data_IF_110978006576
#
_entry.id   IF_110978006576
#
_cell.length_a   1.000
_cell.length_b   1.000
_cell.length_c   1.000
_cell.angle_alpha   90.00
_cell.angle_beta   90.00
_cell.angle_gamma   90.00
#
_symmetry.space_group_name_H-M   'P 1'
#
loop_
_entity.id
_entity.type
_entity.pdbx_description
1 polymer ?
#
# COMPACT_ATOMS: atom_id res chain seq x y z
N UNK A 1 47.53 -3.11 25.53
CA UNK A 1 46.17 -3.94 25.97
C UNK A 1 45.76 -3.74 24.49
N UNK A 2 45.87 -5.14 24.02
CA UNK A 2 45.03 -5.12 22.88
C UNK A 2 43.64 -5.85 23.36
N UNK A 3 42.47 -4.71 22.82
CA UNK A 3 41.14 -5.66 23.01
C UNK A 3 40.97 -5.83 21.00
N UNK A 4 40.77 -6.98 21.10
CA UNK A 4 40.19 -7.77 20.37
C UNK A 4 38.60 -7.56 20.38
N UNK A 5 37.65 -6.82 19.45
CA UNK A 5 36.41 -7.45 19.48
C UNK A 5 36.00 -8.14 17.89
N UNK A 6 36.44 -9.09 18.38
CA UNK A 6 35.86 -10.33 17.21
C UNK A 6 34.17 -9.98 17.69
N UNK A 7 33.22 -8.86 17.20
CA UNK A 7 32.36 -8.63 17.00
C UNK A 7 31.53 -9.52 16.06
N UNK A 8 31.03 -10.68 15.91
CA UNK A 8 31.01 -12.19 14.97
C UNK A 8 29.46 -11.45 14.69
N UNK A 9 29.30 -11.08 13.46
CA UNK A 9 28.31 -11.42 12.74
C UNK A 9 27.59 -12.43 12.80
N UNK A 10 26.03 -12.19 13.67
CA UNK A 10 25.42 -13.06 14.07
C UNK A 10 24.01 -12.77 12.94
N UNK A 11 24.55 -13.39 11.60
CA UNK A 11 23.52 -13.46 10.50
C UNK A 11 22.50 -13.87 11.07
N UNK A 12 21.30 -13.58 11.68
CA UNK A 12 19.99 -14.30 11.64
C UNK A 12 19.52 -14.63 10.59
N UNK A 13 19.67 -16.44 10.43
CA UNK A 13 19.12 -17.45 9.52
C UNK A 13 17.93 -17.55 8.94
N UNK A 14 17.14 -16.50 9.34
CA UNK A 14 15.51 -16.47 9.24
C UNK A 14 15.26 -15.44 8.14
N UNK A 15 15.65 -14.83 6.94
CA UNK A 15 15.44 -14.16 6.04
C UNK A 15 14.27 -15.23 5.00
N UNK A 16 13.03 -15.00 5.20
CA UNK A 16 12.27 -15.17 4.06
C UNK A 16 11.94 -14.73 3.25
N UNK A 17 11.93 -14.67 1.59
CA UNK A 17 12.29 -13.87 0.61
C UNK A 17 11.01 -14.02 -0.42
N UNK A 18 10.06 -13.51 -0.47
CA UNK A 18 8.42 -13.41 -1.18
C UNK A 18 8.57 -12.58 -1.70
N UNK A 19 8.97 -12.41 -3.68
CA UNK A 19 8.16 -11.74 -4.18
C UNK A 19 6.79 -10.86 -4.34
N UNK A 20 6.28 -9.93 -4.37
CA UNK A 20 5.25 -8.92 -4.27
C UNK A 20 5.19 -7.64 -4.86
N UNK A 21 4.19 -7.03 -5.76
CA UNK A 21 3.46 -5.69 -6.11
C UNK A 21 2.89 -5.40 -4.86
N UNK A 22 1.95 -5.64 -4.67
CA UNK A 22 1.66 -5.22 -3.18
C UNK A 22 1.41 -6.09 -2.17
N UNK A 23 1.24 -5.76 -0.51
CA UNK A 23 1.24 -7.05 0.67
C UNK A 23 -0.06 -6.08 1.39
N UNK A 24 -0.78 -7.35 2.09
CA UNK A 24 -1.89 -6.79 3.07
C UNK A 24 -1.78 -8.19 3.90
N UNK A 25 -2.98 -7.92 4.94
CA UNK A 25 -2.91 -9.33 6.05
C UNK A 25 -4.68 -9.15 6.44
N UNK A 26 -4.92 -10.15 6.54
CA UNK A 26 -6.43 -10.55 7.28
C UNK A 26 -5.87 -10.41 8.57
N UNK A 27 -7.37 -9.71 9.19
CA UNK A 27 -7.00 -10.33 10.87
C UNK A 27 -6.36 -11.24 11.54
N UNK A 28 -6.98 -12.14 11.27
CA UNK A 28 -6.55 -13.97 11.23
C UNK A 28 -5.02 -13.64 11.64
N UNK A 29 -4.48 -12.82 10.61
CA UNK A 29 -2.81 -13.16 10.62
C UNK A 29 -2.17 -13.23 9.71
N UNK A 30 -3.09 -14.35 8.44
CA UNK A 30 -2.58 -14.43 7.31
C UNK A 30 -2.38 -13.16 6.49
N UNK A 31 -1.45 -13.42 5.86
CA UNK A 31 -0.34 -12.70 4.38
C UNK A 31 -0.96 -12.19 3.65
N UNK A 32 -1.32 -11.69 2.68
CA UNK A 32 -1.74 -12.03 1.54
C UNK A 32 -0.44 -10.75 0.47
N UNK A 33 0.08 -11.25 -0.22
CA UNK A 33 1.01 -11.06 -1.37
C UNK A 33 0.12 -10.79 -3.28
N UNK A 34 0.08 -9.92 -3.48
CA UNK A 34 0.04 -10.14 -5.30
C UNK A 34 1.33 -10.03 -5.91
N UNK A 35 1.69 -10.50 -6.93
CA UNK A 35 2.52 -10.80 -7.85
C UNK A 35 2.40 -10.24 -8.85
N UNK A 36 4.01 -9.93 -9.56
CA UNK A 36 3.57 -9.09 -10.84
C UNK A 36 2.77 -10.09 -11.91
N UNK A 37 3.15 -11.48 -12.10
CA UNK A 37 2.60 -12.80 -12.48
C UNK A 37 1.04 -12.46 -12.60
N UNK A 38 0.08 -12.10 -12.33
CA UNK A 38 -1.41 -11.60 -11.87
C UNK A 38 -1.49 -12.79 -11.06
N UNK A 39 -0.84 -13.29 -9.77
CA UNK A 39 -0.78 -14.20 -9.10
C UNK A 39 -1.26 -13.34 -7.74
N UNK A 40 -2.13 -13.91 -6.72
CA UNK A 40 -2.35 -13.42 -5.56
C UNK A 40 -1.92 -15.09 -4.74
N UNK A 41 -1.64 -14.82 -3.51
CA UNK A 41 -0.65 -15.96 -2.67
C UNK A 41 -1.48 -15.24 -1.18
N UNK A 42 -1.86 -16.31 -0.73
CA UNK A 42 -1.95 -16.68 0.55
C UNK A 42 -0.64 -17.43 1.66
N UNK A 43 -0.26 -16.48 2.93
CA UNK A 43 0.79 -16.94 3.43
C UNK A 43 0.08 -17.23 5.03
N UNK A 44 0.64 -17.98 5.77
CA UNK A 44 0.13 -18.21 6.83
C UNK A 44 1.49 -17.61 8.17
N UNK A 45 0.89 -17.55 9.15
CA UNK A 45 1.75 -16.78 10.23
C UNK A 45 3.11 -17.45 10.09
N UNK A 46 4.03 -18.06 9.47
CA UNK A 46 5.40 -18.39 9.45
C UNK A 46 5.46 -18.79 8.01
N UNK A 47 4.90 -17.63 7.60
CA UNK A 47 5.11 -17.30 6.22
C UNK A 47 4.91 -18.59 5.02
N UNK A 48 4.28 -19.52 5.16
CA UNK A 48 4.48 -20.52 4.41
C UNK A 48 3.35 -20.12 3.54
N UNK A 49 3.28 -20.46 1.97
CA UNK A 49 2.41 -20.33 1.17
C UNK A 49 1.18 -21.74 1.46
N UNK A 50 -0.11 -20.82 1.56
CA UNK A 50 -1.24 -21.97 1.88
C UNK A 50 -2.22 -22.16 0.60
N UNK A 51 -2.29 -20.85 -0.04
CA UNK A 51 -2.64 -20.86 -1.15
C UNK A 51 -2.30 -20.00 -2.48
N UNK A 52 -3.09 -20.10 -3.35
CA UNK A 52 -2.81 -18.87 -4.46
C UNK A 52 -4.12 -18.82 -5.17
N UNK A 53 -4.26 -17.57 -5.93
CA UNK A 53 -5.53 -17.24 -7.02
C UNK A 53 -5.35 -16.25 -8.08
N UNK A 54 -5.37 -16.31 -9.45
CA UNK A 54 -5.34 -15.75 -10.56
C UNK A 54 -5.88 -14.48 -10.24
N UNK A 55 -5.40 -12.77 -10.70
CA UNK A 55 -6.02 -11.34 -10.54
C UNK A 55 -6.10 -11.44 -11.87
N UNK A 56 -6.90 -10.77 -12.35
CA UNK A 56 -7.17 -10.18 -13.84
C UNK A 56 -6.22 -9.07 -14.36
N UNK A 57 -5.32 -8.79 -13.95
CA UNK A 57 -5.11 -7.46 -13.92
C UNK A 57 -3.26 -7.38 -12.89
N UNK A 58 -2.69 -6.54 -13.39
CA UNK A 58 -1.69 -5.87 -11.97
C UNK A 58 -1.93 -5.08 -11.19
N UNK A 59 -1.23 -6.01 -9.94
CA UNK A 59 -2.16 -4.96 -8.44
C UNK A 59 -1.17 -3.78 -8.38
N UNK A 60 -2.07 -2.87 -8.17
CA UNK A 60 -1.16 -1.27 -8.09
C UNK A 60 -1.28 -0.66 -6.48
N UNK A 61 -2.48 -1.68 -5.52
CA UNK A 61 -2.70 -1.17 -4.52
C UNK A 61 -4.02 -2.82 -3.55
N UNK A 62 -3.60 -2.64 -2.51
CA UNK A 62 -4.14 -3.74 -1.56
C UNK A 62 -5.04 -3.13 -0.44
N UNK A 63 -5.96 -3.46 0.13
CA UNK A 63 -6.30 -3.08 1.60
C UNK A 63 -7.22 -4.24 1.87
N UNK A 64 -7.20 -4.79 3.40
CA UNK A 64 -8.28 -5.34 4.31
C UNK A 64 -9.46 -4.54 4.27
N UNK A 65 -10.80 -5.37 4.14
CA UNK A 65 -12.02 -4.44 3.83
C UNK A 65 -12.89 -5.31 4.78
N UNK A 66 -13.01 -6.39 5.78
CA UNK A 66 -13.49 -6.94 6.39
C UNK A 66 -12.35 -8.15 7.09
N UNK A 67 -12.61 -8.45 8.01
CA UNK A 67 -11.81 -9.91 8.37
C UNK A 67 -11.37 -10.70 7.37
N UNK A 68 -11.96 -11.70 6.94
CA UNK A 68 -11.61 -12.30 5.74
C UNK A 68 -11.91 -11.67 4.84
N UNK A 69 -11.73 -10.36 4.10
CA UNK A 69 -12.18 -9.97 2.40
C UNK A 69 -10.61 -8.67 2.61
N UNK A 70 -10.91 -8.87 1.42
CA UNK A 70 -9.95 -7.56 0.98
C UNK A 70 -10.09 -7.12 -0.44
N UNK A 71 -9.63 -6.07 -0.66
CA UNK A 71 -9.95 -4.80 -2.20
C UNK A 71 -8.82 -5.07 -2.50
N UNK A 72 -8.42 -5.16 -3.99
CA UNK A 72 -7.48 -4.98 -5.01
C UNK A 72 -7.78 -3.95 -5.93
N UNK A 73 -7.00 -3.14 -5.98
CA UNK A 73 -6.83 -2.13 -6.84
C UNK A 73 -6.26 -2.83 -7.96
N UNK A 74 -6.93 -2.95 -9.91
CA UNK A 74 -6.08 -3.69 -10.36
C UNK A 74 -5.77 -2.04 -11.64
N UNK A 75 -4.72 -2.93 -12.38
CA UNK A 75 -4.77 -2.08 -13.95
C UNK A 75 -4.17 -2.77 -14.56
N UNK A 76 -4.58 -3.01 -16.08
CA UNK A 76 -3.68 -3.37 -17.33
C UNK A 76 -2.55 -2.62 -18.22
N UNK A 77 -2.40 -1.76 -17.44
CA UNK A 77 -0.65 -0.79 -18.36
C UNK A 77 0.22 -1.48 -17.61
N UNK A 78 0.91 -1.92 -18.49
CA UNK A 78 2.74 -2.52 -17.40
C UNK A 78 2.64 -0.91 -16.87
N UNK A 79 3.82 -0.88 -15.81
CA UNK A 79 4.63 0.15 -15.31
C UNK A 79 6.11 0.36 -16.42
N UNK A 80 5.59 0.66 -17.61
CA UNK A 80 6.10 1.13 -18.75
C UNK A 80 6.87 2.29 -18.87
N UNK A 81 7.41 2.70 -18.05
CA UNK A 81 8.41 3.71 -18.16
C UNK A 81 7.88 5.20 -18.26
N UNK A 82 8.10 6.03 -17.80
CA UNK A 82 8.44 7.62 -17.76
C UNK A 82 8.72 8.05 -19.18
N UNK A 83 9.24 7.37 -20.03
CA UNK A 83 9.89 8.15 -21.32
C UNK A 83 8.49 8.87 -22.45
N UNK A 84 8.67 10.16 -21.63
CA UNK A 84 7.49 11.05 -22.11
C UNK A 84 7.24 11.09 -23.94
N UNK A 85 7.74 10.46 -24.56
CA UNK A 85 7.60 10.06 -25.70
C UNK A 85 5.67 10.12 -25.98
N UNK A 86 4.97 10.95 -26.02
CA UNK A 86 4.16 11.21 -26.72
C UNK A 86 3.88 10.15 -28.24
N UNK A 87 2.67 9.47 -28.61
CA UNK A 87 2.04 9.36 -29.78
C UNK A 87 1.71 7.53 -30.21
N UNK A 88 1.42 6.68 -28.72
CA UNK A 88 0.47 6.15 -29.97
C UNK A 88 -1.08 5.52 -29.02
N UNK A 89 -2.30 6.18 -29.95
CA UNK A 89 -3.68 6.29 -29.05
C UNK A 89 -4.26 4.74 -29.45
N UNK A 90 -3.18 4.32 -28.84
CA UNK A 90 -3.58 2.21 -28.40
C UNK A 90 -4.73 3.02 -27.28
N UNK A 91 -6.04 2.69 -28.25
CA UNK A 91 -7.19 2.93 -27.38
C UNK A 91 -7.21 2.58 -26.07
N UNK A 92 -7.99 3.20 -25.73
CA UNK A 92 -8.64 3.58 -23.86
C UNK A 92 -9.38 2.38 -23.82
N UNK A 93 -10.02 1.85 -24.77
CA UNK A 93 -10.77 0.87 -24.63
C UNK A 93 -10.53 -0.25 -23.87
N UNK A 94 -8.59 -0.56 -23.48
CA UNK A 94 -8.33 -2.14 -22.83
C UNK A 94 -8.06 -2.03 -21.78
N UNK A 95 -7.76 -0.74 -21.30
CA UNK A 95 -7.27 -0.20 -19.52
C UNK A 95 -8.22 -1.06 -18.62
N UNK A 96 -8.12 -1.90 -18.05
CA UNK A 96 -9.04 -2.33 -17.08
C UNK A 96 -8.40 -1.55 -15.42
N UNK A 97 -9.14 -0.79 -15.39
CA UNK A 97 -10.01 -0.21 -13.85
C UNK A 97 -10.80 -0.86 -13.33
N UNK A 98 -10.47 -1.50 -11.89
CA UNK A 98 -11.36 -2.21 -11.73
C UNK A 98 -10.95 -1.95 -9.78
N UNK A 99 -11.92 -2.72 -9.16
CA UNK A 99 -11.06 -3.11 -7.71
C UNK A 99 -12.08 -4.72 -7.39
N UNK A 100 -11.03 -5.34 -7.33
CA UNK A 100 -11.36 -7.16 -6.94
C UNK A 100 -11.48 -7.04 -5.78
N UNK A 101 -12.67 -7.76 -5.34
CA UNK A 101 -12.89 -8.25 -3.85
C UNK A 101 -12.40 -10.02 -4.00
N UNK A 102 -11.63 -9.96 -2.30
CA UNK A 102 -11.29 -11.78 -2.74
C UNK A 102 -11.92 -12.09 -0.79
N UNK A 103 -12.54 -12.97 -0.50
CA UNK A 103 -12.93 -13.39 0.81
C UNK A 103 -11.59 -14.75 1.05
N UNK A 104 -11.73 -14.68 2.22
CA UNK A 104 -10.75 -16.20 2.27
C UNK A 104 -12.27 -16.97 3.28
N UNK A 105 -12.13 -18.47 2.41
CA UNK A 105 -12.71 -19.07 3.31
C UNK A 105 -12.00 -20.48 2.92
N UNK A 106 -11.83 -20.85 4.65
CA UNK A 106 -11.34 -22.44 4.91
C UNK A 106 -9.92 -22.52 4.12
N UNK A 107 -8.90 -21.33 4.68
CA UNK A 107 -7.77 -21.01 4.17
C UNK A 107 -7.54 -20.98 2.63
N UNK A 108 -8.93 -20.71 1.89
CA UNK A 108 -8.70 -20.65 0.35
C UNK A 108 -9.03 -19.09 0.03
N UNK A 109 -8.48 -18.84 -1.00
CA UNK A 109 -8.77 -17.33 -1.44
C UNK A 109 -9.82 -17.43 -2.56
N UNK A 110 -11.11 -16.72 -2.18
CA UNK A 110 -12.36 -16.93 -3.15
C UNK A 110 -12.54 -16.04 -3.80
N UNK A 111 -12.76 -15.37 -5.38
CA UNK A 111 -13.13 -14.29 -5.72
C UNK A 111 -14.59 -13.85 -5.60
N UNK A 112 -14.81 -12.75 -4.98
CA UNK A 112 -16.03 -12.46 -4.40
C UNK A 112 -17.11 -11.63 -6.19
N UNK A 113 -16.28 -10.47 -6.31
CA UNK A 113 -17.03 -9.50 -6.95
C UNK A 113 -15.69 -8.82 -7.60
N UNK A 114 -16.38 -7.82 -8.74
CA UNK A 114 -15.60 -7.36 -9.51
C UNK A 114 -16.21 -5.23 -9.38
N UNK A 115 -15.46 -4.75 -9.00
CA UNK A 115 -16.06 -3.04 -9.21
C UNK A 115 -15.32 -2.94 -10.51
N UNK A 116 -16.35 -2.18 -11.28
CA UNK A 116 -15.57 -1.57 -12.52
C UNK A 116 -15.90 0.26 -12.21
N UNK A 117 -14.57 1.01 -12.86
CA UNK A 117 -13.59 2.05 -12.47
C UNK A 117 -14.30 2.78 -13.60
N UNK A 118 -14.32 3.97 -13.61
CA UNK A 118 -14.38 4.58 -14.33
C UNK A 118 -13.12 5.77 -14.87
N UNK A 119 -11.89 5.33 -13.60
CA UNK A 119 -11.08 6.32 -13.73
C UNK A 119 -10.08 5.15 -13.63
N UNK A 120 -8.82 5.61 -13.71
CA UNK A 120 -7.67 4.93 -12.82
C UNK A 120 -7.89 4.89 -11.23
N UNK A 121 -6.94 3.29 -10.83
CA UNK A 121 -7.46 2.88 -9.69
C UNK A 121 -5.96 2.96 -8.72
N UNK A 122 -5.06 3.79 -8.49
CA UNK A 122 -3.82 3.91 -7.85
C UNK A 122 -3.59 3.10 -6.44
N UNK A 123 -4.88 3.73 -5.71
CA UNK A 123 -4.68 3.81 -4.16
C UNK A 123 -5.65 3.22 -3.93
N UNK A 124 -6.16 2.36 -2.49
CA UNK A 124 -7.17 1.81 -2.25
C UNK A 124 -7.65 1.87 -0.57
N UNK A 125 -8.33 2.71 -0.04
CA UNK A 125 -8.80 2.34 1.70
C UNK A 125 -9.53 1.99 1.78
N UNK A 126 -10.36 1.54 3.13
CA UNK A 126 -11.17 1.12 3.36
C UNK A 126 -11.94 1.63 4.82
N UNK A 127 -13.14 2.18 5.10
CA UNK A 127 -13.81 2.37 6.49
C UNK A 127 -15.40 1.49 6.18
N UNK A 128 -15.37 0.37 7.13
CA UNK A 128 -16.62 -0.02 7.30
C UNK A 128 -17.05 -0.11 5.57
N UNK A 129 -18.39 -0.28 4.95
CA UNK A 129 -18.72 -0.52 3.98
C UNK A 129 -18.28 0.59 2.50
N UNK A 130 -17.36 1.08 3.34
CA UNK A 130 -17.11 2.11 2.44
C UNK A 130 -15.55 2.06 1.64
N UNK A 131 -15.41 2.41 0.24
CA UNK A 131 -14.34 2.83 -0.27
C UNK A 131 -13.59 3.65 -0.96
N UNK A 132 -12.34 4.06 -0.57
CA UNK A 132 -11.80 5.46 -1.03
C UNK A 132 -10.59 4.89 -2.43
N UNK A 133 -11.02 5.52 -3.63
CA UNK A 133 -10.16 4.87 -4.59
C UNK A 133 -9.18 6.80 -4.66
N UNK A 134 -8.03 6.35 -4.79
CA UNK A 134 -6.91 7.33 -5.93
C UNK A 134 -7.05 6.93 -7.34
N UNK A 135 -7.08 8.38 -8.13
CA UNK A 135 -6.63 8.13 -9.35
C UNK A 135 -6.08 9.12 -9.88
N UNK A 136 -4.69 8.99 -9.41
CA UNK A 136 -3.77 10.74 -9.97
C UNK A 136 -3.94 11.63 -9.57
N UNK A 137 -4.99 12.23 -9.74
CA UNK A 137 -5.42 14.09 -9.67
C UNK A 137 -6.53 13.82 -8.69
N UNK A 138 -7.50 12.76 -8.08
CA UNK A 138 -8.47 12.59 -7.39
C UNK A 138 -8.55 11.52 -6.24
N UNK A 139 -9.47 11.92 -5.27
CA UNK A 139 -9.62 10.52 -4.47
C UNK A 139 -11.21 10.56 -4.64
N UNK A 140 -11.85 9.24 -4.95
CA UNK A 140 -12.80 9.44 -4.85
C UNK A 140 -13.84 8.23 -3.94
N UNK A 141 -15.12 8.36 -3.52
CA UNK A 141 -15.84 7.75 -2.53
C UNK A 141 -16.66 6.43 -3.08
N UNK A 142 -16.50 5.29 -2.95
CA UNK A 142 -17.65 4.14 -3.63
C UNK A 142 -17.93 3.24 -2.22
N UNK A 143 -19.69 2.97 -2.35
CA UNK A 143 -19.51 1.89 -1.58
C UNK A 143 -19.00 0.82 -2.10
N UNK A 144 -19.11 0.15 -1.06
CA UNK A 144 -18.54 -1.70 -1.79
C UNK A 144 -19.44 -2.25 -2.95
N UNK A 145 -20.44 -1.79 -2.82
CA UNK A 145 -21.35 -2.38 -3.91
C UNK A 145 -20.97 -1.83 -5.52
N UNK A 146 -19.84 -1.11 -5.47
CA UNK A 146 -19.19 -0.45 -6.36
C UNK A 146 -20.11 0.64 -6.79
N UNK A 147 -21.23 1.41 -6.20
CA UNK A 147 -21.56 2.73 -6.91
C UNK A 147 -20.53 3.85 -6.27
N UNK A 148 -20.21 4.75 -7.07
CA UNK A 148 -19.66 6.16 -6.91
C UNK A 148 -20.58 6.69 -6.02
N UNK A 149 -20.11 7.16 -4.66
CA UNK A 149 -20.89 7.89 -4.16
C UNK A 149 -20.59 9.87 -4.46
N UNK A 150 -19.46 9.68 -4.49
CA UNK A 150 -18.51 11.74 -5.23
C UNK A 150 -17.11 11.47 -5.28
N UNK A 151 -17.10 12.27 -5.68
CA UNK A 151 -15.04 12.51 -5.80
C UNK A 151 -14.92 13.60 -4.61
N UNK A 152 -14.62 13.75 -4.04
CA UNK A 152 -14.30 14.18 -2.51
C UNK A 152 -13.12 14.88 -2.37
N UNK A 153 -11.91 14.53 -3.44
CA UNK A 153 -10.92 15.51 -3.34
C UNK A 153 -10.53 15.36 -4.49
N UNK A 154 -9.66 16.61 -5.15
CA UNK A 154 -9.09 16.90 -6.45
C UNK A 154 -8.11 17.98 -6.19
N UNK A 155 -6.79 17.48 -7.18
CA UNK A 155 -6.00 18.61 -6.94
C UNK A 155 -5.53 18.32 -8.36
N UNK A 156 -5.58 19.16 -9.22
CA UNK A 156 -4.88 19.55 -10.61
C UNK A 156 -3.88 20.27 -10.80
N UNK A 157 -3.10 19.88 -10.20
CA UNK A 157 -1.71 21.00 -10.56
C UNK A 157 -0.71 20.23 -10.78
N UNK A 158 -1.47 19.31 -11.08
CA UNK A 158 -0.47 17.98 -11.69
C UNK A 158 -1.28 16.53 -12.13
N UNK A 159 -0.29 15.95 -12.77
CA UNK A 159 -0.97 14.14 -13.20
C UNK A 159 -0.70 13.60 -12.23
N UNK A 160 -0.03 13.93 -11.00
CA UNK A 160 0.62 12.67 -10.11
C UNK A 160 -0.05 13.54 -9.11
N UNK A 161 -0.93 13.55 -8.19
CA UNK A 161 -0.86 14.42 -7.06
C UNK A 161 -1.76 14.04 -6.00
N UNK A 162 -2.30 13.15 -6.32
CA UNK A 162 -3.72 11.93 -5.38
C UNK A 162 -3.28 10.51 -5.92
N UNK A 163 -1.84 10.13 -4.68
CA UNK A 163 -1.29 8.92 -5.18
C UNK A 163 -1.65 7.73 -4.42
N UNK A 164 -1.28 7.59 -3.22
CA UNK A 164 -1.55 6.75 -2.06
C UNK A 164 -2.71 7.08 -0.93
N UNK A 165 -3.54 6.08 -0.56
CA UNK A 165 -4.52 6.43 0.68
C UNK A 165 -4.46 6.13 1.81
N UNK A 166 -4.85 6.58 3.07
CA UNK A 166 -5.34 5.66 4.23
C UNK A 166 -6.18 6.02 4.93
N UNK A 167 -7.42 5.40 5.66
CA UNK A 167 -8.29 5.78 6.39
C UNK A 167 -7.54 6.13 7.92
N UNK A 168 -8.01 6.90 8.61
CA UNK A 168 -7.46 6.94 10.03
C UNK A 168 -8.54 5.70 10.91
N UNK A 169 -7.87 5.37 11.71
CA UNK A 169 -8.49 4.36 12.95
C UNK A 169 -10.48 4.26 13.14
N UNK A 170 -10.42 5.92 13.30
CA UNK A 170 -11.78 5.59 13.63
C UNK A 170 -12.58 6.50 12.06
N UNK A 171 -12.36 6.45 11.50
CA UNK A 171 -12.72 6.57 10.20
C UNK A 171 -13.16 8.36 10.29
N UNK A 172 -12.31 8.94 10.98
CA UNK A 172 -12.49 11.01 10.87
C UNK A 172 -11.88 11.27 9.85
N UNK A 173 -10.50 10.49 9.17
CA UNK A 173 -9.67 11.62 8.71
C UNK A 173 -9.88 10.64 7.51
N UNK A 174 -8.88 10.92 6.45
CA UNK A 174 -8.52 10.67 5.16
C UNK A 174 -6.78 11.16 4.96
N UNK A 175 -5.73 10.14 4.84
CA UNK A 175 -4.39 10.91 4.47
C UNK A 175 -4.07 9.96 2.94
N UNK A 176 -3.91 11.38 2.43
CA UNK A 176 -3.85 11.15 0.75
C UNK A 176 -2.31 11.43 0.61
N UNK A 177 -1.30 11.07 0.15
CA UNK A 177 -0.15 11.39 -0.16
C UNK A 177 0.15 12.22 -1.58
N UNK A 178 1.01 13.08 -1.45
CA UNK A 178 0.90 13.72 -2.96
C UNK A 178 2.64 13.76 -3.83
N UNK A 179 2.53 13.14 -4.32
CA UNK A 179 3.85 12.98 -5.11
C UNK A 179 4.41 13.71 -5.66
N UNK A 180 4.28 14.33 -6.19
CA UNK A 180 4.59 15.25 -7.06
C UNK A 180 5.34 16.89 -6.06
N UNK A 181 4.32 17.12 -5.14
CA UNK A 181 4.80 17.86 -4.35
C UNK A 181 5.04 17.33 -3.03
N UNK A 182 5.81 16.23 -2.67
CA UNK A 182 6.29 15.50 -1.22
C UNK A 182 5.79 16.00 -0.12
N UNK A 183 4.19 15.65 -0.42
CA UNK A 183 3.79 16.15 1.06
C UNK A 183 2.68 15.35 1.40
N UNK A 184 1.98 15.02 2.44
CA UNK A 184 0.90 14.42 3.16
C UNK A 184 0.12 15.39 2.97
N UNK A 185 -1.62 15.21 2.90
CA UNK A 185 -2.52 15.69 2.82
C UNK A 185 -3.54 15.07 3.50
N UNK A 186 -4.30 15.92 5.03
CA UNK A 186 -4.87 14.96 6.00
C UNK A 186 -6.22 16.08 5.38
N UNK A 187 -7.40 14.69 5.08
CA UNK A 187 -8.88 15.45 4.78
C UNK A 187 -9.71 14.71 5.55
N UNK A 188 -10.51 15.58 6.21
CA UNK A 188 -11.91 15.37 7.03
C UNK A 188 -12.41 14.36 6.02
N UNK A 189 -13.58 13.71 6.25
CA UNK A 189 -14.10 12.36 5.13
C UNK A 189 -15.57 13.54 4.23
N UNK A 190 -15.40 14.28 4.71
CA UNK A 190 -15.97 15.57 3.40
C UNK A 190 -15.18 16.33 2.51
N UNK A 191 -13.75 15.73 2.39
CA UNK A 191 -12.90 16.08 1.39
C UNK A 191 -12.29 17.49 1.85
N UNK A 192 -12.90 18.38 3.18
CA UNK A 192 -11.78 19.28 3.89
C UNK A 192 -10.81 19.24 4.31
N UNK A 193 -9.61 20.26 3.51
CA UNK A 193 -8.37 20.30 3.94
C UNK A 193 -8.23 20.09 5.78
N UNK A 194 -7.96 19.48 6.53
CA UNK A 194 -7.32 19.45 7.86
C UNK A 194 -6.02 19.83 8.34
N UNK A 195 -4.89 19.37 7.45
CA UNK A 195 -3.61 19.58 7.29
C UNK A 195 -2.96 19.27 6.10
N UNK A 196 -1.55 19.60 6.16
CA UNK A 196 -1.02 19.28 5.07
C UNK A 196 0.71 19.55 5.84
N UNK A 197 1.32 18.37 5.50
CA UNK A 197 2.85 18.23 6.16
C UNK A 197 3.96 18.33 4.75
N UNK A 198 4.22 19.43 4.60
CA UNK A 198 5.62 18.98 3.93
C UNK A 198 6.76 18.33 3.92
N UNK A 199 7.27 17.61 2.83
CA UNK A 199 8.85 17.27 3.33
C UNK A 199 8.95 16.01 3.75
N UNK A 200 7.78 15.06 2.63
CA UNK A 200 7.72 13.87 3.77
C UNK A 200 8.42 13.14 2.54
N UNK A 201 8.98 13.84 1.20
CA UNK A 201 9.87 13.00 0.26
C UNK A 201 9.09 11.83 -0.63
N UNK A 202 9.83 11.03 -1.55
CA UNK A 202 8.98 10.40 -2.84
C UNK A 202 8.92 9.22 -2.10
N UNK A 203 7.31 9.30 -1.89
CA UNK A 203 6.64 7.90 -1.15
C UNK A 203 5.76 7.13 -2.26
N UNK A 204 6.36 5.65 -1.50
CA UNK A 204 5.41 4.43 -2.37
C UNK A 204 3.95 3.83 -1.85
N UNK A 205 3.97 4.29 -0.52
CA UNK A 205 2.95 3.66 0.35
C UNK A 205 2.84 4.06 1.73
N UNK A 206 1.48 4.33 2.24
CA UNK A 206 1.28 4.92 3.63
C UNK A 206 0.45 3.38 4.15
N UNK A 207 0.02 3.64 5.43
CA UNK A 207 -0.56 3.39 6.53
C UNK A 207 -0.97 3.39 7.80
N UNK A 208 -1.97 3.49 8.14
CA UNK A 208 -2.30 3.78 9.72
C UNK A 208 -2.21 2.74 10.55
N UNK A 209 -1.05 2.81 12.18
CA UNK A 209 -0.98 2.26 12.95
C UNK A 209 -2.44 1.95 13.63
N UNK A 210 -2.47 0.73 14.73
CA UNK A 210 -3.11 0.57 15.49
C UNK A 210 -3.26 1.59 16.65
N UNK A 211 -2.21 2.34 16.98
CA UNK A 211 -2.17 3.64 17.56
C UNK A 211 -2.54 5.16 16.67
N UNK A 212 -2.89 4.90 15.80
CA UNK A 212 -3.54 6.11 14.85
C UNK A 212 -2.27 6.82 14.44
N UNK A 213 -1.43 6.35 14.24
CA UNK A 213 -0.27 7.13 13.67
C UNK A 213 -0.10 6.97 12.21
N UNK A 214 0.49 7.62 11.12
CA UNK A 214 0.10 7.71 10.19
C UNK A 214 1.88 6.91 10.00
N UNK A 215 2.32 5.93 8.96
CA UNK A 215 3.61 5.27 8.32
C UNK A 215 3.18 6.09 6.72
N UNK A 216 4.47 6.31 6.43
CA UNK A 216 4.35 6.58 4.93
C UNK A 216 5.79 6.45 4.77
N UNK A 217 5.80 5.63 3.90
CA UNK A 217 6.85 4.85 2.92
C UNK A 217 7.49 5.02 2.01
N UNK A 218 8.89 5.94 2.05
CA UNK A 218 9.55 6.45 0.62
C UNK A 218 10.61 5.39 0.47
N UNK A 219 10.56 5.39 -1.28
CA UNK A 219 10.97 4.85 -2.00
C UNK A 219 12.35 3.72 -1.97
N UNK A 220 13.18 5.08 -1.71
CA UNK A 220 15.11 4.98 -1.03
C UNK A 220 15.25 6.00 0.04
N UNK A 221 14.35 6.07 0.94
CA UNK A 221 14.48 7.12 2.04
C UNK A 221 14.21 6.19 3.53
N UNK A 222 13.66 4.93 3.69
CA UNK A 222 13.13 4.56 4.72
C UNK A 222 11.73 4.91 4.71
N UNK A 223 11.38 4.84 6.42
CA UNK A 223 9.95 5.00 6.97
C UNK A 223 10.13 6.58 7.46
N UNK A 224 8.62 7.15 7.53
CA UNK A 224 8.54 8.36 8.66
C UNK A 224 7.39 8.04 9.52
N UNK A 225 7.20 8.15 10.34
CA UNK A 225 6.24 7.94 11.38
C UNK A 225 5.82 9.54 11.72
N UNK A 226 4.26 9.32 11.57
CA UNK A 226 3.39 11.01 11.74
C UNK A 226 2.50 11.04 12.55
N UNK A 227 2.56 11.98 13.17
CA UNK A 227 1.16 11.83 14.07
C UNK A 227 0.25 11.38 14.08
N UNK A 228 -0.93 11.00 14.55
CA UNK A 228 -2.83 11.08 13.88
C UNK A 228 -3.27 11.96 13.28
N UNK A 229 -2.67 13.38 13.78
CA UNK A 229 -3.27 14.48 13.26
C UNK A 229 -2.43 14.81 11.39
N UNK A 230 -1.64 13.90 11.16
CA UNK A 230 -1.02 14.41 10.08
C UNK A 230 -0.10 15.51 9.61
N UNK A 231 0.57 16.30 10.90
CA UNK A 231 0.70 17.47 11.09
C UNK A 231 2.22 17.27 11.65
N UNK A 232 2.94 16.55 12.00
CA UNK A 232 4.21 16.40 13.03
C UNK A 232 5.05 14.79 12.93
N UNK A 233 6.09 15.10 12.11
CA UNK A 233 6.47 13.93 12.14
C UNK A 233 7.36 13.72 13.07
N UNK A 234 6.87 12.31 13.73
CA UNK A 234 7.84 11.91 15.04
C UNK A 234 9.39 11.29 15.13
N UNK A 235 9.11 10.43 14.02
CA UNK A 235 10.09 9.82 13.77
C UNK A 235 10.59 9.38 12.13
N UNK A 236 12.03 9.61 11.87
CA UNK A 236 12.21 9.18 10.95
C UNK A 236 13.47 7.58 11.21
N UNK A 237 12.99 6.46 10.04
CA UNK A 237 13.57 5.36 9.98
C UNK A 237 14.17 5.51 8.54
N UNK A 238 15.77 6.17 9.46
CA UNK A 238 16.17 6.48 7.55
C UNK A 238 16.57 4.85 7.37
N UNK A 239 17.36 4.99 6.01
CA UNK A 239 17.76 3.65 4.96
C UNK A 239 17.65 2.57 5.87
N UNK A 240 16.83 1.43 5.99
CA UNK A 240 17.39 0.32 6.44
C UNK A 240 18.78 -0.39 6.56
N UNK A 241 20.08 -0.25 7.18
CA UNK A 241 21.33 0.18 6.46
C UNK A 241 22.39 -1.31 5.77
N UNK A 242 20.69 -2.47 5.91
CA UNK A 242 21.01 -3.33 5.05
C UNK A 242 20.08 -3.75 3.92
N UNK A 243 19.47 -2.94 3.48
CA UNK A 243 18.36 -3.03 1.94
C UNK A 243 18.89 -2.06 1.25
N UNK A 244 19.35 -2.59 0.32
CA UNK A 244 19.84 -2.25 -1.27
C UNK A 244 18.57 -2.06 -1.98
N UNK A 245 17.54 -2.36 -1.96
CA UNK A 245 16.70 -2.62 -2.58
C UNK A 245 15.54 -1.41 -2.54
N UNK A 246 14.76 -1.46 -3.30
CA UNK A 246 12.99 -0.31 -3.51
C UNK A 246 12.01 -0.89 -2.86
N UNK A 247 11.72 -0.39 -2.11
CA UNK A 247 10.44 -1.05 -1.32
C UNK A 247 9.09 -0.37 -2.34
N UNK A 248 8.27 -1.78 -2.68
CA UNK A 248 7.37 -1.51 -3.47
C UNK A 248 5.85 -0.68 -2.89
N UNK A 249 5.83 -1.99 -1.79
CA UNK A 249 4.75 -1.94 -0.82
C UNK A 249 4.87 -2.24 0.62
N UNK A 250 4.48 -2.35 1.66
CA UNK A 250 4.17 -2.32 2.83
C UNK A 250 2.70 -2.41 3.33
N UNK A 251 3.27 -3.48 4.67
CA UNK A 251 2.09 -4.26 5.57
C UNK A 251 2.57 -4.29 6.72
N UNK A 252 1.70 -3.54 7.88
CA UNK A 252 1.99 -3.36 8.96
C UNK A 252 1.02 -4.11 9.81
N UNK A 253 2.11 -5.66 10.27
CA UNK A 253 1.20 -6.76 10.70
C UNK A 253 0.89 -6.96 12.22
N UNK A 254 -0.34 -6.14 12.40
CA UNK A 254 -1.05 -5.80 13.47
C UNK A 254 -0.66 -6.81 14.65
N UNK A 255 -0.53 -8.47 14.31
CA UNK A 255 -0.56 -9.19 15.38
C UNK A 255 0.95 -9.90 16.26
N UNK A 256 1.51 -9.54 15.22
CA UNK A 256 3.32 -9.67 15.37
C UNK A 256 4.14 -8.16 15.43
N UNK A 257 3.40 -7.24 15.74
CA UNK A 257 3.96 -5.88 15.17
C UNK A 257 5.17 -5.62 14.10
N UNK A 258 5.36 -6.02 13.26
CA UNK A 258 6.06 -6.78 12.09
C UNK A 258 5.63 -5.60 11.35
N UNK A 259 6.85 -4.73 10.37
CA UNK A 259 6.61 -4.31 9.24
C UNK A 259 6.88 -5.26 7.78
N UNK A 260 6.33 -5.44 7.38
CA UNK A 260 6.43 -6.18 5.89
C UNK A 260 6.76 -5.33 4.66
N UNK A 261 7.91 -5.73 4.05
CA UNK A 261 8.03 -4.79 2.95
C UNK A 261 8.33 -5.55 1.67
N UNK A 262 7.37 -5.14 0.28
CA UNK A 262 8.03 -6.20 -0.72
C UNK A 262 8.94 -5.10 -1.84
N UNK A 263 9.50 -5.94 -2.13
CA UNK A 263 10.49 -5.15 -3.57
C UNK A 263 10.12 -5.07 -4.46
N UNK A 264 10.48 -3.95 -5.39
CA UNK A 264 10.29 -3.71 -6.83
C UNK A 264 11.55 -4.53 -7.61
N UNK A 265 12.29 -4.96 -7.51
CA UNK A 265 13.33 -5.84 -8.45
C UNK A 265 12.86 -7.34 -7.76
N UNK A 266 13.32 -8.32 -8.88
CA UNK A 266 12.86 -9.42 -8.92
C UNK A 266 12.90 -10.50 -7.83
N UNK A 267 13.46 -10.18 -7.10
CA UNK A 267 14.12 -11.56 -5.82
C UNK A 267 13.50 -11.15 -4.51
N UNK A 268 13.09 -10.31 -3.63
CA UNK A 268 13.18 -10.54 -2.04
C UNK A 268 11.65 -9.25 -1.46
N UNK A 269 11.30 -10.05 -0.18
CA UNK A 269 10.69 -9.35 0.58
C UNK A 269 11.61 -9.66 2.05
N UNK A 270 11.65 -8.29 2.35
CA UNK A 270 12.07 -8.02 3.72
C UNK A 270 11.04 -7.82 4.62
N UNK A 271 11.18 -8.94 6.21
CA UNK A 271 10.38 -8.71 6.94
C UNK A 271 10.90 -8.06 8.02
N UNK A 272 10.59 -6.58 7.90
CA UNK A 272 11.21 -5.82 8.83
C UNK A 272 10.79 -5.91 10.62
N UNK A 273 10.58 -6.40 11.07
CA UNK A 273 10.34 -6.25 13.07
C UNK A 273 10.82 -5.09 13.43
N UNK A 274 10.19 -4.19 13.72
CA UNK A 274 10.03 -3.09 14.62
C UNK A 274 9.57 -2.94 15.87
N UNK A 275 10.54 -3.63 16.96
CA UNK A 275 10.27 -3.27 18.34
C UNK A 275 10.13 -2.14 18.55
N UNK A 276 8.94 -1.67 19.11
CA UNK A 276 8.58 -0.08 19.89
C UNK A 276 8.99 -0.65 20.94
N UNK A 277 10.22 0.12 20.96
CA UNK A 277 11.12 0.30 23.01
C UNK A 277 10.63 1.21 23.55
#
# INVERSE_FOLDING_TARGET
>A
MNLNNDDASTKSDDEIHIRGTCICGFLSGHIVIAFSNQTLALFDQQYRSISHTEISGTCTDICTIRPNEIAIALSNKPDSSDDGSSGDETSEMDTIHQVQLIGLDKGQLIKDMVIHLTHLCIGIASYKDDLYVTSGTALYHYKMTGSLVEKIYEDKSDNRTVWKCAVGLHGDKIFVTNTNKDCLITLAMDGSVLSRLDEIGCHTDIHVTPLGQVLVFRYTQGIIQIDGDGRTIISKYEKISNIDFTVQSVFYNQMTQAIILTEQDDDIACILVFENK
#
